data_IF_921990394645
#
_entry.id   IF_921990394645
#
_cell.length_a   1.000
_cell.length_b   1.000
_cell.length_c   1.000
_cell.angle_alpha   90.00
_cell.angle_beta   90.00
_cell.angle_gamma   90.00
#
_symmetry.space_group_name_H-M   'P 1'
#
loop_
_entity.id
_entity.type
_entity.pdbx_description
1 polymer ?
#
# COMPACT_ATOMS: atom_id res chain seq x y z
N UNK A 1 -4.08 19.73 -4.15
CA UNK A 1 -2.89 20.48 -3.06
C UNK A 1 -2.62 19.52 -2.18
N UNK A 2 -1.69 19.74 -1.22
CA UNK A 2 -1.07 18.69 -0.43
C UNK A 2 -2.62 18.13 0.09
N UNK A 3 -2.23 17.11 0.90
CA UNK A 3 -3.76 16.56 1.59
C UNK A 3 -4.42 15.77 0.80
N UNK A 4 -4.48 15.82 -0.57
CA UNK A 4 -5.63 15.10 -1.37
C UNK A 4 -4.88 13.67 -1.49
N UNK A 5 -4.03 13.46 -0.91
CA UNK A 5 -3.92 11.79 -0.48
C UNK A 5 -4.76 11.20 0.51
N UNK A 6 -5.72 12.05 1.17
CA UNK A 6 -6.03 11.74 2.65
C UNK A 6 -7.87 11.70 2.49
N UNK A 7 -7.93 11.73 1.40
CA UNK A 7 -9.71 11.31 0.94
C UNK A 7 -9.91 10.35 -0.52
N UNK A 8 -11.02 9.95 0.07
CA UNK A 8 -11.41 8.75 -0.43
C UNK A 8 -10.76 7.44 -0.65
N UNK A 9 -10.23 7.04 0.56
CA UNK A 9 -9.45 6.11 0.49
C UNK A 9 -9.77 4.34 0.53
N UNK A 10 -9.09 3.51 0.06
CA UNK A 10 -8.92 1.86 0.55
C UNK A 10 -7.30 1.60 0.61
N UNK A 11 -7.34 2.28 2.19
CA UNK A 11 -6.02 2.13 2.44
C UNK A 11 -5.72 0.64 2.87
N UNK A 12 -4.93 -0.38 2.42
CA UNK A 12 -4.11 -1.86 2.84
C UNK A 12 -3.70 -1.54 3.70
N UNK A 13 -3.83 -2.49 4.83
CA UNK A 13 -3.77 -2.64 6.30
C UNK A 13 -3.02 -3.72 6.48
N UNK A 14 -2.10 -4.05 7.17
CA UNK A 14 -2.12 -5.27 7.97
C UNK A 14 -3.04 -5.98 8.76
N UNK A 15 -3.07 -6.91 9.59
CA UNK A 15 -4.07 -7.37 10.48
C UNK A 15 -3.88 -6.63 11.64
N UNK A 16 -3.30 -6.30 12.34
CA UNK A 16 -2.52 -6.07 13.66
C UNK A 16 -3.32 -4.12 12.99
N UNK A 17 -3.07 -3.40 12.18
CA UNK A 17 -3.32 -2.13 11.62
C UNK A 17 -5.10 -2.34 11.86
N UNK A 18 -5.44 -3.36 10.97
CA UNK A 18 -7.03 -3.16 10.68
C UNK A 18 -7.73 -3.35 12.02
N UNK A 19 -7.33 -3.86 13.06
CA UNK A 19 -7.60 -4.58 14.77
C UNK A 19 -7.28 -2.77 15.15
N UNK A 20 -6.68 -2.29 14.86
CA UNK A 20 -6.59 -0.58 15.90
C UNK A 20 -7.67 0.13 14.81
N UNK A 21 -7.76 -0.15 14.10
CA UNK A 21 -8.87 0.64 13.09
C UNK A 21 -9.87 0.76 13.55
N UNK A 22 -10.49 -0.63 13.46
CA UNK A 22 -11.82 -0.89 13.87
C UNK A 22 -12.27 -0.83 15.67
N UNK A 23 -11.20 -0.98 16.39
CA UNK A 23 -11.03 -0.38 17.79
C UNK A 23 -11.01 1.21 17.77
N UNK A 24 -10.72 1.89 16.92
CA UNK A 24 -11.26 3.63 16.60
C UNK A 24 -12.42 3.73 15.88
N UNK A 25 -13.32 2.68 15.54
CA UNK A 25 -14.50 2.84 15.35
C UNK A 25 -14.53 2.80 13.89
N UNK A 26 -13.40 2.56 12.96
CA UNK A 26 -13.33 2.55 11.94
C UNK A 26 -13.56 1.56 11.00
N UNK A 27 -14.16 1.37 9.17
CA UNK A 27 -14.63 0.37 9.03
C UNK A 27 -13.52 -0.01 8.37
N UNK A 28 -13.58 -1.71 7.86
CA UNK A 28 -12.45 -2.38 7.08
C UNK A 28 -13.39 -3.08 5.93
N UNK A 29 -12.78 -3.52 5.07
CA UNK A 29 -13.60 -3.72 4.08
C UNK A 29 -12.60 -5.36 3.47
N UNK A 30 -12.68 -6.32 2.95
CA UNK A 30 -11.75 -7.28 2.65
C UNK A 30 -11.75 -7.42 0.86
N UNK A 31 -10.73 -7.15 0.34
CA UNK A 31 -10.24 -7.24 -1.08
C UNK A 31 -9.97 -8.73 -1.78
N UNK A 32 -10.66 -9.03 -2.21
CA UNK A 32 -10.44 -10.81 -3.10
C UNK A 32 -9.94 -10.47 -4.53
N UNK A 33 -8.56 -10.54 -4.71
CA UNK A 33 -8.16 -10.61 -6.21
C UNK A 33 -7.74 -12.33 -6.48
N UNK A 34 -8.60 -12.65 -7.46
CA UNK A 34 -8.40 -14.43 -8.00
C UNK A 34 -8.12 -14.11 -9.40
N UNK A 35 -6.88 -14.60 -9.57
CA UNK A 35 -6.10 -14.84 -10.99
C UNK A 35 -6.34 -16.38 -11.15
N UNK A 36 -5.95 -16.45 -12.22
CA UNK A 36 -6.22 -17.75 -13.29
C UNK A 36 -4.48 -18.18 -12.88
N UNK A 37 -4.64 -19.18 -12.90
CA UNK A 37 -3.52 -20.09 -12.75
C UNK A 37 -3.46 -21.94 -13.19
N UNK A 38 -3.67 -22.03 -14.46
CA UNK A 38 -3.86 -23.26 -15.17
C UNK A 38 -2.43 -23.45 -15.03
N UNK A 39 -1.56 -23.25 -15.09
CA UNK A 39 0.01 -23.83 -15.33
C UNK A 39 0.74 -22.91 -14.30
N UNK A 40 1.44 -23.74 -13.04
CA UNK A 40 2.78 -22.64 -12.38
C UNK A 40 3.56 -22.14 -12.77
N UNK A 41 3.70 -21.17 -13.10
CA UNK A 41 5.01 -19.99 -13.85
C UNK A 41 6.60 -20.80 -12.93
N UNK A 42 7.78 -20.60 -13.80
CA UNK A 42 9.22 -20.95 -13.31
C UNK A 42 8.86 -19.67 -11.88
N UNK A 43 9.46 -20.30 -11.35
CA UNK A 43 9.84 -19.52 -9.48
C UNK A 43 11.15 -18.31 -9.76
N UNK A 44 11.53 -18.70 -10.93
CA UNK A 44 12.91 -17.44 -11.05
C UNK A 44 12.31 -15.78 -11.44
N UNK A 45 10.86 -15.97 -12.08
CA UNK A 45 10.63 -14.61 -12.17
C UNK A 45 10.02 -14.01 -10.39
N UNK A 46 10.83 -13.06 -10.24
CA UNK A 46 10.67 -12.23 -8.71
C UNK A 46 9.09 -11.81 -8.39
N UNK A 47 8.55 -11.35 -9.81
CA UNK A 47 6.93 -11.25 -9.49
C UNK A 47 6.24 -12.16 -9.56
N UNK A 48 6.75 -13.05 -9.85
CA UNK A 48 6.12 -14.78 -9.79
C UNK A 48 5.49 -14.80 -8.50
N UNK A 49 7.51 -14.82 -7.65
CA UNK A 49 7.55 -14.91 -6.14
C UNK A 49 6.68 -14.03 -5.38
N UNK A 50 7.23 -13.17 -6.06
CA UNK A 50 6.38 -11.88 -4.79
C UNK A 50 4.46 -11.86 -4.98
N UNK A 51 3.63 -12.56 -5.67
CA UNK A 51 2.60 -12.93 -6.09
C UNK A 51 2.42 -14.02 -5.30
N UNK A 52 3.01 -14.84 -5.41
CA UNK A 52 3.22 -16.29 -4.82
C UNK A 52 2.83 -16.40 -2.94
N UNK A 53 3.78 -15.64 -3.00
CA UNK A 53 4.04 -15.35 -1.60
C UNK A 53 3.00 -14.56 -0.71
N UNK A 54 1.78 -14.19 -1.41
CA UNK A 54 1.02 -12.79 -1.31
C UNK A 54 -0.44 -13.80 -1.32
N UNK A 55 -0.51 -15.10 -1.90
CA UNK A 55 -1.48 -15.31 -2.67
C UNK A 55 -1.73 -16.76 -1.90
N UNK A 56 -2.71 -17.33 -1.73
CA UNK A 56 -2.82 -19.21 -1.59
C UNK A 56 -3.50 -19.68 -3.08
N UNK A 57 -3.37 -21.06 -3.02
CA UNK A 57 -3.99 -22.01 -3.78
C UNK A 57 -5.35 -22.10 -3.63
N UNK A 58 -6.01 -22.01 -4.66
CA UNK A 58 -7.55 -22.62 -4.31
C UNK A 58 -8.08 -22.83 -5.89
N UNK A 59 -9.68 -23.24 -6.11
CA UNK A 59 -10.44 -23.64 -7.39
C UNK A 59 -11.53 -22.55 -7.04
N UNK A 60 -11.49 -22.48 -9.05
CA UNK A 60 -12.83 -22.33 -9.55
C UNK A 60 -13.78 -23.14 -10.45
N UNK A 61 -14.06 -24.11 -9.95
CA UNK A 61 -14.55 -25.27 -10.21
C UNK A 61 -13.49 -26.14 -10.81
N UNK A 62 -13.29 -26.14 -11.71
CA UNK A 62 -11.92 -27.28 -12.36
C UNK A 62 -10.86 -26.32 -12.53
N UNK A 63 -10.49 -24.70 -12.63
CA UNK A 63 -9.36 -24.17 -12.55
C UNK A 63 -8.93 -23.85 -11.84
N UNK A 64 -8.17 -24.31 -11.62
CA UNK A 64 -7.07 -23.92 -10.22
C UNK A 64 -6.78 -22.37 -10.70
N UNK A 65 -6.77 -21.72 -9.25
CA UNK A 65 -6.95 -20.16 -9.12
C UNK A 65 -5.63 -19.75 -8.06
N UNK A 66 -5.13 -18.80 -8.46
CA UNK A 66 -4.67 -18.07 -7.02
C UNK A 66 -5.33 -16.95 -6.46
N UNK A 67 -5.78 -16.83 -5.08
CA UNK A 67 -6.37 -15.70 -4.19
C UNK A 67 -5.23 -15.15 -3.17
N UNK A 68 -5.59 -13.77 -3.49
CA UNK A 68 -4.70 -12.27 -2.84
C UNK A 68 -5.76 -12.21 -1.78
N UNK A 69 -5.67 -12.00 -0.76
CA UNK A 69 -6.63 -10.87 -0.05
C UNK A 69 -6.13 -10.11 0.76
N UNK A 70 -6.76 -8.51 0.36
CA UNK A 70 -6.18 -7.01 1.12
C UNK A 70 -7.13 -6.94 2.76
N UNK A 71 -6.71 -6.66 3.45
CA UNK A 71 -7.31 -5.72 4.00
C UNK A 71 -7.12 -4.51 3.96
N UNK A 72 -8.79 -3.59 3.44
CA UNK A 72 -8.27 -2.44 3.68
C UNK A 72 -9.12 -1.61 4.78
N UNK A 73 -8.53 -0.38 5.14
CA UNK A 73 -9.47 0.57 5.43
C UNK A 73 -10.42 1.79 5.26
N UNK A 74 -11.45 1.31 4.37
CA UNK A 74 -12.41 2.16 3.72
C UNK A 74 -12.68 3.60 4.49
N UNK A 75 -12.35 4.62 3.61
CA UNK A 75 -12.40 5.94 4.27
C UNK A 75 -13.33 7.03 2.97
N UNK A 76 -14.64 6.93 3.14
CA UNK A 76 -15.12 7.92 1.69
C UNK A 76 -15.59 9.55 2.64
N UNK A 77 -14.97 10.20 2.15
CA UNK A 77 -14.68 12.32 1.91
C UNK A 77 -13.01 11.89 2.77
N UNK A 78 -13.19 12.92 3.51
CA UNK A 78 -12.33 13.13 3.84
C UNK A 78 -11.74 12.42 5.22
N UNK A 79 -10.32 11.96 5.65
CA UNK A 79 -9.92 11.15 7.11
C UNK A 79 -10.05 11.83 7.80
N UNK A 80 -10.67 10.76 9.11
CA UNK A 80 -10.46 11.22 10.06
C UNK A 80 -9.48 12.55 11.02
N UNK A 81 -8.48 11.81 10.68
CA UNK A 81 -7.16 12.73 10.92
C UNK A 81 -6.97 14.14 10.02
N UNK A 82 -7.56 14.57 9.25
CA UNK A 82 -7.38 15.54 7.97
C UNK A 82 -7.33 16.68 8.70
N UNK A 83 -6.57 17.60 8.96
CA UNK A 83 -6.85 19.01 9.57
C UNK A 83 -7.69 20.39 8.34
N UNK A 84 -8.12 21.25 8.98
CA UNK A 84 -8.71 22.20 7.84
C UNK A 84 -7.67 22.98 7.25
N UNK A 85 -6.35 22.74 7.52
CA UNK A 85 -5.17 23.31 7.20
C UNK A 85 -4.97 21.94 6.02
N UNK A 86 -5.15 21.23 5.42
CA UNK A 86 -4.98 20.08 4.94
C UNK A 86 -3.75 18.95 5.29
N UNK A 87 -3.12 19.25 6.26
CA UNK A 87 -2.19 18.59 7.29
C UNK A 87 -3.32 17.19 7.95
N UNK A 88 -2.37 16.21 8.16
CA UNK A 88 -2.55 15.26 8.81
C UNK A 88 -2.45 15.10 10.14
N UNK A 89 -3.69 15.20 11.52
CA UNK A 89 -3.27 15.43 12.81
C UNK A 89 -2.95 13.92 13.07
N UNK A 90 -2.89 13.03 12.63
CA UNK A 90 -2.90 11.45 13.24
C UNK A 90 -1.37 10.83 13.03
N UNK A 91 -0.31 11.54 12.95
CA UNK A 91 0.84 11.55 12.46
C UNK A 91 1.33 10.23 13.26
N UNK A 92 1.15 10.00 14.71
CA UNK A 92 1.72 8.92 15.13
C UNK A 92 0.42 7.58 15.15
N UNK A 93 -0.27 7.77 14.94
CA UNK A 93 -1.73 6.51 14.39
C UNK A 93 -1.67 6.93 13.05
N UNK A 94 -0.81 7.26 11.78
CA UNK A 94 -0.77 6.47 10.36
C UNK A 94 -0.44 5.42 10.53
N UNK A 95 -1.37 4.31 9.54
CA UNK A 95 -1.26 3.60 9.25
C UNK A 95 0.09 3.40 8.33
N UNK A 96 0.99 2.48 7.74
CA UNK A 96 2.07 2.15 7.37
C UNK A 96 2.61 2.63 5.63
N UNK A 97 1.16 2.05 5.27
CA UNK A 97 0.66 2.99 3.89
C UNK A 97 1.04 4.46 3.94
N UNK A 98 0.14 5.22 4.96
CA UNK A 98 0.16 6.51 4.98
C UNK A 98 1.72 7.15 5.20
N UNK A 99 2.29 6.49 6.09
CA UNK A 99 3.91 6.23 6.46
C UNK A 99 4.71 6.69 5.29
N UNK A 100 4.70 5.53 4.54
CA UNK A 100 5.62 5.57 3.45
C UNK A 100 4.91 6.20 2.15
N UNK A 101 3.70 6.69 2.11
CA UNK A 101 3.57 7.51 0.82
C UNK A 101 4.66 8.60 0.31
N UNK A 102 5.21 9.14 -0.59
CA UNK A 102 4.32 8.52 -1.79
C UNK A 102 4.97 7.33 -2.43
N UNK A 103 5.65 6.12 -1.67
CA UNK A 103 6.89 5.16 -2.34
C UNK A 103 5.67 3.82 -2.16
N UNK A 104 6.57 3.13 -2.99
CA UNK A 104 5.61 1.79 -3.86
C UNK A 104 5.99 0.53 -2.90
N UNK A 105 5.14 0.39 -2.30
CA UNK A 105 5.38 -1.17 -1.66
C UNK A 105 5.91 -2.50 -2.21
N UNK A 106 4.93 -2.43 -3.93
CA UNK A 106 5.62 -3.08 -4.73
C UNK A 106 6.75 -3.34 -5.25
N UNK A 107 7.41 -3.86 -4.97
CA UNK A 107 9.19 -3.86 -5.73
C UNK A 107 9.36 -3.53 -6.97
N UNK A 108 8.57 -4.51 -7.73
CA UNK A 108 8.36 -4.32 -8.71
C UNK A 108 7.70 -3.33 -9.93
N UNK A 109 7.04 -2.33 -8.95
CA UNK A 109 6.43 -1.20 -9.32
C UNK A 109 7.36 -0.19 -9.14
N UNK A 110 7.78 0.53 -10.27
CA UNK A 110 8.66 2.01 -10.31
C UNK A 110 7.39 3.04 -9.89
N UNK A 111 7.98 4.07 -9.00
CA UNK A 111 7.23 5.49 -8.21
C UNK A 111 7.21 6.05 -9.56
N UNK A 112 6.23 6.24 -9.74
CA UNK A 112 5.99 7.75 -11.05
C UNK A 112 4.83 8.60 -10.62
N UNK A 113 5.94 9.95 -10.23
CA UNK A 113 5.01 11.15 -9.69
C UNK A 113 3.45 11.50 -10.41
N UNK A 114 3.65 11.12 -11.51
CA UNK A 114 2.15 11.55 -12.02
C UNK A 114 1.00 10.25 -11.41
N UNK A 115 1.12 9.19 -10.87
CA UNK A 115 0.29 8.64 -10.12
C UNK A 115 0.06 8.61 -8.61
N UNK A 116 0.65 9.39 -8.26
CA UNK A 116 0.78 10.59 -7.40
C UNK A 116 -0.58 11.61 -6.62
N UNK A 117 -1.44 11.19 -5.71
CA UNK A 117 -1.99 12.26 -5.23
C UNK A 117 -1.04 13.65 -4.86
N UNK A 118 0.02 14.05 -4.81
CA UNK A 118 1.12 14.71 -4.21
C UNK A 118 1.20 15.85 -5.25
N UNK A 119 1.03 17.04 -4.92
CA UNK A 119 0.95 18.02 -6.02
C UNK A 119 2.18 18.48 -6.64
N UNK A 120 1.98 18.69 -8.05
CA UNK A 120 3.68 18.71 -8.49
C UNK A 120 4.52 19.84 -8.23
N UNK A 121 4.14 20.59 -7.82
CA UNK A 121 5.29 21.61 -6.46
C UNK A 121 6.00 20.51 -5.44
N UNK A 122 5.59 19.43 -5.35
CA UNK A 122 6.13 18.42 -4.25
C UNK A 122 7.66 17.92 -5.37
N UNK A 123 7.63 18.02 -6.02
CA UNK A 123 8.60 17.11 -7.54
C UNK A 123 9.49 18.36 -7.81
N UNK A 124 9.47 19.08 -7.24
CA UNK A 124 10.15 20.75 -8.02
C UNK A 124 11.68 20.09 -7.62
N UNK A 125 12.57 20.33 -8.85
CA UNK A 125 13.83 19.64 -9.19
C UNK A 125 14.72 20.44 -7.40
N UNK A 126 14.30 21.62 -6.81
CA UNK A 126 14.37 22.54 -5.92
C UNK A 126 14.34 21.96 -4.70
N UNK A 127 13.60 21.16 -4.72
CA UNK A 127 13.21 20.04 -3.48
C UNK A 127 14.71 18.60 -3.46
N UNK A 128 14.62 18.20 -2.21
CA UNK A 128 15.40 16.86 -1.57
C UNK A 128 14.79 15.84 -2.02
N UNK A 129 16.02 15.11 -3.39
CA UNK A 129 15.43 14.13 -4.41
C UNK A 129 14.79 12.76 -3.24
N UNK A 130 13.61 12.92 -3.39
CA UNK A 130 12.92 11.70 -2.42
C UNK A 130 13.43 9.76 -2.70
N UNK A 131 13.67 10.14 -4.50
CA UNK A 131 14.38 8.76 -4.93
C UNK A 131 15.28 9.12 -5.65
N UNK A 132 16.85 8.18 -5.91
CA UNK A 132 18.10 8.29 -6.72
C UNK A 132 18.44 6.96 -6.69
N UNK A 133 18.57 6.72 -8.24
CA UNK A 133 18.79 5.62 -9.04
C UNK A 133 18.24 4.82 -8.42
N UNK A 134 16.92 4.95 -8.46
CA UNK A 134 15.76 3.69 -7.79
C UNK A 134 15.52 3.70 -5.93
N UNK A 135 16.23 3.82 -5.21
CA UNK A 135 16.68 3.97 -4.06
C UNK A 135 15.79 5.24 -3.41
N UNK A 136 15.43 4.72 -2.12
CA UNK A 136 14.68 5.67 -1.30
C UNK A 136 15.33 6.70 -0.79
N UNK A 137 15.71 7.47 -0.42
CA UNK A 137 16.69 8.31 0.24
C UNK A 137 16.18 8.45 1.66
N UNK A 138 15.45 8.42 2.16
CA UNK A 138 15.17 7.86 3.44
C UNK A 138 14.96 6.92 4.06
N UNK A 139 15.85 6.32 5.01
CA UNK A 139 16.60 5.62 5.63
C UNK A 139 15.13 4.95 6.62
N UNK A 140 14.31 6.19 7.10
CA UNK A 140 13.00 5.43 7.79
C UNK A 140 12.08 4.68 6.87
N UNK A 141 12.03 5.54 5.89
CA UNK A 141 11.15 5.01 4.83
C UNK A 141 11.24 3.89 4.24
N UNK A 142 12.42 3.64 3.86
CA UNK A 142 12.73 2.33 3.07
C UNK A 142 12.83 0.84 4.26
N UNK A 143 12.95 1.12 5.67
CA UNK A 143 12.86 0.56 6.89
C UNK A 143 11.33 0.08 6.96
N UNK A 144 10.62 0.90 6.90
CA UNK A 144 9.26 1.06 6.90
C UNK A 144 7.95 0.32 6.01
N UNK A 145 9.03 0.51 4.65
CA UNK A 145 8.50 -0.52 3.52
C UNK A 145 8.83 -2.18 3.67
N UNK A 146 10.51 -2.24 3.97
CA UNK A 146 10.48 -3.13 4.22
C UNK A 146 9.99 -4.57 4.75
N UNK A 147 9.23 -3.97 6.68
CA UNK A 147 8.81 -4.13 7.53
C UNK A 147 7.16 -4.17 7.42
N UNK A 148 6.49 -3.78 6.37
CA UNK A 148 5.45 -3.44 5.37
C UNK A 148 5.24 -4.64 4.66
N UNK A 149 6.22 -4.68 3.97
CA UNK A 149 6.29 -6.15 2.76
C UNK A 149 5.64 -7.48 3.84
N UNK A 150 6.43 -7.70 5.18
CA UNK A 150 6.82 -9.06 5.87
C UNK A 150 5.44 -8.80 6.39
N UNK A 151 4.77 -7.75 7.41
CA UNK A 151 3.24 -7.75 7.66
C UNK A 151 2.02 -7.91 7.14
N UNK A 152 2.71 -8.25 5.90
CA UNK A 152 1.06 -8.12 4.36
C UNK A 152 1.56 -9.53 3.87
N UNK A 153 2.15 -10.12 4.36
CA UNK A 153 2.03 -11.92 3.49
C UNK A 153 1.19 -12.55 5.04
N UNK A 154 0.35 -13.14 3.82
CA UNK A 154 -0.74 -14.09 4.70
C UNK A 154 -0.16 -15.22 5.50
#
# INVERSE_FOLDING_TARGET
MCGDCCHNLRLPLSVNEAIRWLKRGGDVQVFCEAMPRPVEPSTDDGQVQHRRIRSFAAESGELAIRVMVTVVAAVDGACPHLQPDMRCGGYEARPNVCRIYPAEINPFIELMPTHKACPPEAWAVDRPSFIKGGQIMDSITADLIQNSREARRP
#
